data_IF_640636402590
#
_entry.id   IF_640636402590
#
_cell.length_a   1.000
_cell.length_b   1.000
_cell.length_c   1.000
_cell.angle_alpha   90.00
_cell.angle_beta   90.00
_cell.angle_gamma   90.00
#
_symmetry.space_group_name_H-M   'P 1'
#
loop_
_entity.id
_entity.type
_entity.pdbx_description
1 polymer ?
#
# COMPACT_ATOMS: atom_id res chain seq x y z
N UNK A 1 -25.78 -7.84 -6.59
CA UNK A 1 -24.47 -8.09 -7.50
C UNK A 1 -23.86 -8.68 -6.36
N UNK A 2 -23.58 -10.21 -6.46
CA UNK A 2 -22.56 -11.20 -5.10
C UNK A 2 -21.12 -11.00 -5.80
N UNK A 3 -20.43 -10.70 -4.67
CA UNK A 3 -19.01 -10.63 -4.71
C UNK A 3 -18.35 -11.75 -5.51
N UNK A 4 -19.42 -13.01 -5.38
CA UNK A 4 -19.31 -14.31 -6.35
C UNK A 4 -19.64 -14.66 -7.65
N UNK A 5 -20.01 -13.20 -8.28
CA UNK A 5 -20.35 -13.72 -9.71
C UNK A 5 -19.47 -12.56 -10.37
N UNK A 6 -18.44 -12.00 -9.79
CA UNK A 6 -17.11 -11.25 -10.76
C UNK A 6 -16.00 -11.92 -10.09
N UNK A 7 -15.54 -13.02 -9.58
CA UNK A 7 -14.28 -13.30 -9.42
C UNK A 7 -14.21 -14.62 -9.70
N UNK A 8 -13.07 -15.11 -10.35
CA UNK A 8 -12.79 -16.61 -11.08
C UNK A 8 -12.59 -17.23 -9.17
N UNK A 9 -13.26 -18.02 -9.64
CA UNK A 9 -13.87 -19.45 -8.54
C UNK A 9 -12.53 -19.48 -7.63
N UNK A 10 -11.26 -19.26 -7.89
CA UNK A 10 -9.68 -19.25 -7.14
C UNK A 10 -9.33 -17.86 -6.42
N UNK A 11 -9.81 -17.31 -7.06
CA UNK A 11 -8.75 -15.85 -6.66
C UNK A 11 -9.21 -15.03 -5.42
N UNK A 12 -8.70 -15.08 -4.28
CA UNK A 12 -8.93 -13.87 -3.63
C UNK A 12 -9.37 -12.75 -3.29
N UNK A 13 -10.20 -12.18 -2.57
CA UNK A 13 -10.66 -10.73 -3.38
C UNK A 13 -9.72 -9.87 -2.87
N UNK A 14 -9.85 -8.87 -3.98
CA UNK A 14 -8.74 -7.64 -3.63
C UNK A 14 -9.79 -6.49 -3.37
N UNK A 15 -9.21 -5.96 -2.14
CA UNK A 15 -10.78 -4.94 -1.23
C UNK A 15 -9.52 -3.45 -1.37
N UNK A 16 -10.31 -2.30 -2.08
CA UNK A 16 -9.30 -1.38 -1.22
C UNK A 16 -10.23 -0.59 -0.65
N UNK A 17 -9.86 -0.02 0.54
CA UNK A 17 -10.52 0.91 1.70
C UNK A 17 -9.75 2.33 1.58
N UNK A 18 -10.79 3.06 1.04
CA UNK A 18 -10.44 4.63 1.06
C UNK A 18 -11.17 5.29 1.72
N UNK A 19 -11.16 6.55 2.28
CA UNK A 19 -12.11 7.77 2.84
C UNK A 19 -10.53 8.64 3.39
N UNK A 20 -10.83 9.56 4.53
CA UNK A 20 -9.85 10.54 5.46
C UNK A 20 -9.59 9.95 6.11
N UNK A 21 -8.39 10.52 7.09
CA UNK A 21 -7.53 10.66 7.36
C UNK A 21 -8.10 10.64 8.99
N UNK A 22 -7.98 9.44 9.67
CA UNK A 22 -8.87 9.66 11.45
C UNK A 22 -10.06 8.61 10.95
N UNK A 23 -10.55 8.25 9.99
CA UNK A 23 -12.07 7.73 9.87
C UNK A 23 -11.83 5.77 10.08
N UNK A 24 -11.02 5.70 11.01
CA UNK A 24 -10.73 3.82 11.44
C UNK A 24 -10.25 3.11 9.83
N UNK A 25 -10.23 3.43 8.98
CA UNK A 25 -9.99 2.32 7.92
C UNK A 25 -8.74 1.23 7.88
N UNK A 26 -7.84 1.72 8.66
CA UNK A 26 -6.89 0.79 9.06
C UNK A 26 -7.32 -0.47 10.15
N UNK A 27 -8.22 0.02 11.02
CA UNK A 27 -9.07 -1.04 12.00
C UNK A 27 -9.87 -1.91 11.28
N UNK A 28 -10.62 -1.04 10.21
CA UNK A 28 -11.44 -2.19 9.59
C UNK A 28 -10.96 -2.95 8.78
N UNK A 29 -10.23 -2.75 8.43
CA UNK A 29 -9.07 -3.40 6.86
C UNK A 29 -8.74 -4.86 8.11
N UNK A 30 -8.32 -4.71 8.94
CA UNK A 30 -7.55 -5.78 9.91
C UNK A 30 -8.34 -6.61 10.20
N UNK A 31 -9.80 -6.19 10.82
CA UNK A 31 -11.32 -7.28 10.99
C UNK A 31 -11.27 -7.56 9.59
N UNK A 32 -11.57 -7.01 8.68
CA UNK A 32 -12.23 -7.78 7.39
C UNK A 32 -11.55 -8.36 7.04
N UNK A 33 -9.93 -8.69 6.97
CA UNK A 33 -8.73 -9.31 6.41
C UNK A 33 -9.08 -10.85 7.32
N UNK A 34 -9.12 -10.86 8.90
CA UNK A 34 -9.34 -11.46 9.16
C UNK A 34 -10.57 -12.57 9.23
N UNK A 35 -11.66 -11.99 9.26
CA UNK A 35 -12.82 -12.50 8.71
C UNK A 35 -13.41 -12.66 7.30
N UNK A 36 -12.34 -12.33 6.28
CA UNK A 36 -12.31 -13.36 5.23
C UNK A 36 -10.97 -14.11 4.59
N UNK A 37 -10.20 -14.16 5.99
CA UNK A 37 -8.65 -15.11 5.73
C UNK A 37 -7.95 -14.98 4.61
N UNK A 38 -8.07 -13.47 4.28
CA UNK A 38 -7.02 -13.00 3.38
C UNK A 38 -5.85 -11.97 3.71
N UNK A 39 -4.59 -11.44 2.94
CA UNK A 39 -3.80 -11.00 3.63
C UNK A 39 -4.02 -9.28 3.58
N UNK A 40 -3.75 -8.56 4.66
CA UNK A 40 -4.00 -6.86 4.88
C UNK A 40 -2.41 -6.73 4.32
N UNK A 41 -2.32 -5.29 3.63
CA UNK A 41 -1.55 -4.69 3.33
C UNK A 41 -1.46 -3.12 3.43
N UNK A 42 -1.03 -2.88 4.60
CA UNK A 42 -0.62 -1.90 4.66
C UNK A 42 -0.36 -0.67 3.57
N UNK A 43 -0.58 0.11 3.30
CA UNK A 43 -0.35 0.90 1.84
C UNK A 43 0.62 2.50 2.33
N UNK A 44 0.29 2.61 3.74
CA UNK A 44 0.42 3.85 4.65
C UNK A 44 2.02 3.45 4.71
N UNK A 45 2.47 2.31 5.12
CA UNK A 45 3.52 1.92 4.98
C UNK A 45 4.91 1.61 3.91
N UNK A 46 3.60 0.85 2.51
CA UNK A 46 4.07 0.90 1.40
C UNK A 46 4.63 2.65 0.92
N UNK A 47 3.94 3.37 1.15
CA UNK A 47 4.29 5.01 0.40
C UNK A 47 5.37 5.69 1.62
N UNK A 48 5.40 5.37 2.91
CA UNK A 48 6.62 5.89 3.49
C UNK A 48 7.59 5.42 3.14
N UNK A 49 7.61 3.76 2.80
CA UNK A 49 8.76 3.23 2.22
C UNK A 49 9.45 3.67 1.00
N UNK A 50 8.84 4.24 -0.02
CA UNK A 50 9.24 4.83 -1.26
C UNK A 50 9.24 6.30 -0.99
N UNK A 51 8.97 7.09 0.18
CA UNK A 51 9.51 8.17 0.57
C UNK A 51 10.73 8.08 1.30
N UNK A 52 11.37 7.27 1.97
CA UNK A 52 12.67 7.02 2.22
C UNK A 52 13.29 6.10 1.23
N UNK A 53 13.30 5.95 0.31
CA UNK A 53 13.74 5.49 -1.08
C UNK A 53 14.33 6.95 -1.58
N UNK A 54 13.42 7.90 -2.34
CA UNK A 54 13.63 8.84 -2.52
C UNK A 54 14.38 9.33 -1.75
N UNK A 55 14.16 10.05 -0.44
CA UNK A 55 14.77 10.27 0.90
C UNK A 55 16.81 10.13 0.34
N UNK A 56 16.59 8.96 0.48
CA UNK A 56 18.02 8.11 0.75
C UNK A 56 19.12 8.97 -0.87
N UNK A 57 17.90 8.54 -1.97
CA UNK A 57 18.56 9.00 -2.88
C UNK A 57 18.70 10.57 -3.47
N UNK A 58 18.58 10.99 -2.22
CA UNK A 58 18.59 13.08 -2.21
C UNK A 58 18.13 13.79 -2.10
N UNK A 59 16.80 13.40 -2.52
CA UNK A 59 15.64 14.13 -2.46
C UNK A 59 15.39 15.00 -1.57
N UNK A 60 14.33 15.61 -1.16
CA UNK A 60 14.16 16.21 0.08
C UNK A 60 12.65 16.66 -0.08
N UNK A 61 11.88 16.49 0.87
CA UNK A 61 10.47 17.68 1.04
C UNK A 61 10.71 18.94 1.35
N UNK A 62 9.42 19.92 0.66
CA UNK A 62 8.08 19.14 0.23
C UNK A 62 8.88 18.78 -1.52
N UNK A 63 8.16 18.22 -2.28
CA UNK A 63 7.90 18.30 -3.42
C UNK A 63 7.69 19.04 -4.40
N UNK A 64 8.68 19.43 -5.30
CA UNK A 64 8.62 19.79 -6.37
C UNK A 64 8.55 19.15 -7.59
N UNK A 65 6.87 19.68 -8.48
CA UNK A 65 7.19 18.75 -9.66
C UNK A 65 8.15 19.24 -10.76
N UNK A 66 8.75 20.50 -10.53
CA UNK A 66 9.04 20.93 -11.73
C UNK A 66 10.41 20.90 -11.33
N UNK A 67 11.23 20.42 -10.04
CA UNK A 67 12.72 20.18 -10.10
C UNK A 67 13.06 18.62 -9.40
N UNK A 68 11.95 17.79 -9.61
CA UNK A 68 12.00 16.41 -8.53
C UNK A 68 12.12 15.47 -9.31
N UNK A 69 11.63 16.16 -10.84
CA UNK A 69 11.00 14.63 -11.63
C UNK A 69 12.20 13.66 -11.80
N UNK A 70 13.52 13.88 -11.92
CA UNK A 70 14.63 12.89 -12.21
C UNK A 70 14.69 12.06 -10.81
N UNK A 71 14.31 12.77 -9.50
CA UNK A 71 14.48 11.67 -8.51
C UNK A 71 13.19 10.97 -7.88
N UNK A 72 11.99 11.31 -8.83
CA UNK A 72 10.73 10.71 -8.77
C UNK A 72 11.03 9.18 -10.06
N UNK A 73 11.41 9.87 -10.86
CA UNK A 73 11.79 8.67 -11.86
C UNK A 73 12.50 7.46 -11.73
N UNK A 74 13.64 8.00 -10.69
CA UNK A 74 14.86 7.08 -10.43
C UNK A 74 13.75 5.69 -9.55
N UNK A 75 12.54 6.20 -8.58
CA UNK A 75 12.04 5.44 -8.12
C UNK A 75 11.32 4.46 -8.56
N UNK A 76 11.00 4.12 -9.90
CA UNK A 76 9.93 3.36 -10.84
C UNK A 76 11.15 2.20 -10.86
N UNK A 77 12.52 2.06 -10.88
CA UNK A 77 13.29 1.38 -10.50
C UNK A 77 13.77 0.49 -9.66
N UNK A 78 13.38 1.17 -8.36
CA UNK A 78 12.83 0.59 -7.06
C UNK A 78 12.17 -0.48 -6.80
N UNK A 79 12.68 -1.60 -5.64
CA UNK A 79 11.78 -2.88 -5.70
C UNK A 79 11.49 -2.70 -4.18
N UNK A 80 10.39 -2.70 -4.24
CA UNK A 80 9.49 -3.13 -2.49
C UNK A 80 9.60 -4.51 -2.36
N UNK A 81 9.59 -5.08 -1.59
CA UNK A 81 9.33 -6.43 -1.10
C UNK A 81 8.18 -6.72 0.00
N UNK A 82 6.99 -6.82 -0.49
CA UNK A 82 6.47 -7.45 0.68
C UNK A 82 6.80 -8.59 1.41
N UNK A 83 6.51 -8.69 2.88
CA UNK A 83 7.27 -10.04 3.18
C UNK A 83 6.04 -9.83 4.31
N UNK A 84 5.47 -11.01 4.84
CA UNK A 84 4.71 -11.73 5.83
C UNK A 84 4.78 -10.62 7.36
N UNK A 85 4.11 -10.48 7.93
CA UNK A 85 4.44 -9.71 9.16
C UNK A 85 3.27 -11.04 10.45
N UNK A 86 3.42 -10.25 11.46
CA UNK A 86 2.89 -11.74 12.22
C UNK A 86 0.63 -10.84 12.10
N UNK A 87 0.71 -9.50 11.95
CA UNK A 87 -0.74 -9.13 11.54
C UNK A 87 -1.22 -8.76 10.84
N UNK A 88 -0.08 -8.70 9.45
CA UNK A 88 0.25 -7.47 8.14
C UNK A 88 1.10 -7.99 7.15
N UNK A 89 0.69 -7.66 5.69
CA UNK A 89 2.48 -7.19 5.29
C UNK A 89 3.29 -6.12 5.72
N UNK A 90 4.33 -6.27 5.61
CA UNK A 90 5.23 -5.43 5.81
C UNK A 90 6.42 -5.19 4.76
N UNK A 91 6.43 -3.77 4.82
CA UNK A 91 7.70 -3.73 3.32
C UNK A 91 8.98 -3.26 4.64
#
# INVERSE_FOLDING_TARGET
MKLSDTLPSNAAPIIAIDGPAGAGKSSVAVRLAGTLAIPYLDTGAMYRAVGLMAYREGWRPPLDPASDGSAVASLSEGRLRLEPGAERMQV
#
